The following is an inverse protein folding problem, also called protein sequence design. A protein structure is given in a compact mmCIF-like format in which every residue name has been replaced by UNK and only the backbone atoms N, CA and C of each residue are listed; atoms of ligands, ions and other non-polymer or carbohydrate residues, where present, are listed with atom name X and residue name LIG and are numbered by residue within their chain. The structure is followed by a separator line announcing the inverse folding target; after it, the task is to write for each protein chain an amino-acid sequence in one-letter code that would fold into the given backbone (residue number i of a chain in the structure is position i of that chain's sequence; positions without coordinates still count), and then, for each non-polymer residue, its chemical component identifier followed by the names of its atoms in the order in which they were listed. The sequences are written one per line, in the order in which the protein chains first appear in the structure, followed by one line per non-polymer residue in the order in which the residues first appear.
data_IF_975424446021
#
_entry.id   IF_975424446021
#
_cell.length_a   1.000
_cell.length_b   1.000
_cell.length_c   1.000
_cell.angle_alpha   90.00
_cell.angle_beta   90.00
_cell.angle_gamma   90.00
#
_symmetry.space_group_name_H-M   'P 1'
#
loop_
_entity.id
_entity.type
_entity.pdbx_description
1 polymer ?
#
# COMPACT_ATOMS: atom_id res chain seq x y z
N UNK A 1 -11.12 75.29 -40.24
CA UNK A 1 -12.37 74.23 -39.77
C UNK A 1 -12.04 73.14 -40.73
N UNK A 2 -11.22 71.83 -40.56
CA UNK A 2 -10.96 70.80 -41.22
C UNK A 2 -10.66 69.78 -40.65
N UNK A 3 -11.31 68.63 -40.13
CA UNK A 3 -10.66 67.96 -39.16
C UNK A 3 -9.97 66.61 -39.75
N UNK A 4 -8.69 66.29 -40.07
CA UNK A 4 -8.61 65.37 -40.33
C UNK A 4 -8.33 64.17 -39.60
N UNK A 5 -9.16 63.22 -39.79
CA UNK A 5 -9.02 61.75 -38.90
C UNK A 5 -8.09 60.64 -39.21
N UNK A 6 -7.14 60.45 -38.65
CA UNK A 6 -6.16 59.26 -39.04
C UNK A 6 -6.97 58.30 -38.23
N UNK A 7 -7.14 57.08 -39.15
CA UNK A 7 -7.68 55.98 -38.73
C UNK A 7 -6.12 55.40 -38.82
N UNK A 8 -5.73 54.49 -37.52
CA UNK A 8 -4.72 53.72 -37.24
C UNK A 8 -5.20 52.62 -36.80
N UNK A 9 -5.30 51.95 -38.10
CA UNK A 9 -5.49 49.97 -37.61
C UNK A 9 -4.50 49.48 -36.95
N UNK A 10 -4.73 49.35 -35.57
CA UNK A 10 -3.76 48.23 -34.74
C UNK A 10 -3.97 46.96 -35.21
N UNK A 11 -3.62 46.01 -35.73
CA UNK A 11 -3.67 44.96 -35.94
C UNK A 11 -3.05 43.87 -34.60
N UNK A 12 -4.30 43.33 -34.19
CA UNK A 12 -3.86 42.52 -32.72
C UNK A 12 -3.31 41.34 -33.34
N UNK A 13 -2.21 40.78 -33.43
CA UNK A 13 -2.03 39.51 -33.66
C UNK A 13 -2.17 38.90 -31.96
N UNK A 14 -3.59 38.01 -32.12
CA UNK A 14 -3.51 36.87 -31.04
C UNK A 14 -2.88 35.66 -31.58
N UNK A 15 -1.54 35.79 -31.05
CA UNK A 15 -0.43 34.34 -30.61
C UNK A 15 -1.38 33.40 -29.82
N UNK A 16 -2.01 32.59 -30.32
CA UNK A 16 -2.44 31.63 -29.79
C UNK A 16 -0.97 30.85 -28.75
N UNK A 17 -0.42 31.34 -27.75
CA UNK A 17 0.05 30.00 -27.26
C UNK A 17 -0.67 29.08 -26.68
N UNK A 18 -0.25 28.31 -27.11
CA UNK A 18 -0.57 26.45 -27.09
C UNK A 18 0.23 26.42 -25.90
N UNK A 19 -0.27 26.59 -24.67
CA UNK A 19 0.31 26.05 -23.25
C UNK A 19 0.18 24.88 -23.34
N UNK A 20 1.50 24.14 -23.80
CA UNK A 20 1.77 22.64 -23.34
C UNK A 20 1.82 22.40 -21.66
N UNK A 21 0.76 22.54 -21.42
CA UNK A 21 0.44 22.04 -19.37
C UNK A 21 1.32 20.36 -19.83
N UNK A 22 2.78 19.82 -20.11
CA UNK A 22 3.38 19.26 -19.57
C UNK A 22 4.10 19.91 -18.31
N UNK A 23 3.45 19.81 -17.64
CA UNK A 23 4.46 20.20 -16.07
C UNK A 23 5.26 19.08 -16.11
N UNK A 24 6.15 18.88 -15.74
CA UNK A 24 6.46 17.78 -15.37
C UNK A 24 6.83 17.35 -14.06
N UNK A 25 6.32 16.37 -13.20
CA UNK A 25 5.68 16.36 -12.13
C UNK A 25 4.98 15.62 -11.93
N UNK A 26 3.96 15.70 -12.43
CA UNK A 26 2.28 14.68 -11.80
C UNK A 26 2.74 13.03 -12.42
N UNK A 27 3.79 12.20 -11.82
CA UNK A 27 3.81 10.57 -11.99
C UNK A 27 2.64 10.40 -11.97
N UNK A 28 1.93 10.10 -13.08
CA UNK A 28 0.86 9.49 -13.02
C UNK A 28 0.85 8.39 -12.14
N UNK A 29 -0.45 8.65 -11.09
CA UNK A 29 -0.72 7.58 -10.07
C UNK A 29 -0.34 6.52 -10.63
N UNK A 30 0.38 5.82 -10.21
CA UNK A 30 0.76 4.35 -11.17
C UNK A 30 -0.15 3.37 -10.80
N UNK A 31 -1.18 3.10 -11.20
CA UNK A 31 -2.43 2.16 -10.78
C UNK A 31 -3.24 3.05 -9.39
N UNK A 32 -4.37 3.00 -9.53
CA UNK A 32 -5.19 3.28 -8.40
C UNK A 32 -5.10 1.84 -7.80
N UNK A 33 -4.44 1.09 -8.02
CA UNK A 33 -4.64 -0.42 -7.55
C UNK A 33 -3.85 -1.05 -6.80
N UNK A 34 -3.76 -2.29 -6.40
CA UNK A 34 -2.65 -2.89 -5.20
C UNK A 34 -1.54 -3.40 -6.05
N UNK A 35 -0.65 -3.44 -6.24
CA UNK A 35 0.49 -4.00 -7.17
C UNK A 35 1.26 -4.97 -6.44
N UNK A 36 0.97 -6.09 -6.14
CA UNK A 36 1.58 -7.27 -5.66
C UNK A 36 2.20 -8.03 -6.88
N UNK A 37 3.78 -8.52 -6.80
CA UNK A 37 3.95 -9.67 -7.67
C UNK A 37 4.48 -10.61 -6.45
N UNK A 38 4.33 -11.86 -7.05
CA UNK A 38 3.47 -12.23 -7.97
C UNK A 38 2.19 -12.01 -7.70
N UNK A 39 1.22 -11.79 -9.18
CA UNK A 39 0.22 -11.24 -8.75
C UNK A 39 -0.76 -12.34 -8.01
N UNK A 40 -1.54 -11.92 -6.90
CA UNK A 40 -2.87 -12.67 -5.99
C UNK A 40 -3.87 -13.50 -7.13
N UNK A 41 -3.88 -14.69 -7.21
CA UNK A 41 -5.49 -15.58 -7.64
C UNK A 41 -6.38 -14.92 -7.68
N UNK A 42 -6.64 -14.02 -6.40
CA UNK A 42 -7.65 -13.31 -5.90
C UNK A 42 -7.42 -11.99 -5.32
N UNK A 43 -8.19 -11.04 -5.41
CA UNK A 43 -7.90 -9.57 -5.02
C UNK A 43 -9.05 -8.99 -4.62
N UNK A 44 -9.37 -8.40 -3.63
CA UNK A 44 -10.49 -7.62 -3.28
C UNK A 44 -10.01 -6.18 -2.91
N UNK A 45 -9.89 -4.98 -3.45
CA UNK A 45 -9.69 -3.94 -2.84
C UNK A 45 -11.27 -3.50 -2.08
N UNK A 46 -10.89 -2.88 -0.64
CA UNK A 46 -11.70 -1.94 -0.20
C UNK A 46 -11.13 -1.13 0.15
N UNK A 47 -12.19 -0.20 0.69
CA UNK A 47 -11.30 1.14 1.30
C UNK A 47 -10.25 1.21 2.65
N UNK A 48 -10.18 1.94 3.25
CA UNK A 48 -9.35 2.13 4.41
C UNK A 48 -7.16 1.61 4.40
N UNK A 49 -6.47 1.98 5.54
CA UNK A 49 -5.32 1.49 5.33
C UNK A 49 -4.83 1.74 6.59
N UNK A 50 -4.00 0.17 6.83
CA UNK A 50 -3.72 -0.10 8.05
C UNK A 50 -2.41 0.56 8.04
N UNK A 51 -2.19 1.26 9.32
CA UNK A 51 -1.09 2.07 9.69
C UNK A 51 0.16 1.09 10.56
N UNK A 52 0.98 0.80 10.06
CA UNK A 52 2.33 0.69 10.81
C UNK A 52 2.83 1.30 12.13
N UNK A 53 3.15 1.34 12.81
CA UNK A 53 3.36 1.61 13.95
C UNK A 53 4.18 1.96 15.26
N UNK A 54 5.15 2.36 15.91
CA UNK A 54 5.85 1.89 16.92
C UNK A 54 4.82 1.09 18.09
N UNK A 55 3.57 1.17 18.20
CA UNK A 55 2.68 0.46 18.73
C UNK A 55 2.52 -0.81 18.62
N UNK A 56 2.36 -1.14 16.98
CA UNK A 56 2.10 -2.35 16.41
C UNK A 56 2.49 -3.69 17.06
N UNK A 57 2.19 -4.59 17.08
CA UNK A 57 2.18 -5.91 18.15
C UNK A 57 1.99 -7.08 16.88
N UNK A 58 2.52 -7.94 16.95
CA UNK A 58 2.51 -9.57 16.22
C UNK A 58 2.34 -10.50 16.48
N UNK A 59 1.01 -10.90 16.72
CA UNK A 59 0.51 -11.89 17.15
C UNK A 59 0.80 -13.02 16.62
N UNK A 60 1.19 -14.63 16.68
CA UNK A 60 1.44 -15.77 16.27
C UNK A 60 0.91 -16.87 17.20
N UNK A 61 -0.15 -17.53 16.27
CA UNK A 61 -0.60 -18.58 16.61
C UNK A 61 0.04 -20.03 17.20
N UNK A 62 1.03 -20.07 16.74
CA UNK A 62 2.17 -21.08 16.84
C UNK A 62 3.20 -20.86 17.11
N UNK A 63 4.51 -21.79 17.53
CA UNK A 63 5.79 -21.38 17.69
C UNK A 63 6.42 -21.12 16.37
N UNK A 64 5.75 -22.13 15.20
CA UNK A 64 5.92 -22.19 14.28
C UNK A 64 5.96 -20.54 13.38
N UNK A 65 4.93 -20.44 13.72
CA UNK A 65 4.66 -18.99 13.35
C UNK A 65 4.87 -17.69 14.56
N UNK A 66 5.45 -17.73 15.04
CA UNK A 66 6.19 -16.82 16.05
C UNK A 66 7.76 -16.54 15.07
N UNK A 67 8.44 -17.90 15.17
CA UNK A 67 9.49 -17.35 13.96
C UNK A 67 9.39 -16.94 12.89
N UNK A 68 8.32 -16.80 12.05
CA UNK A 68 8.00 -16.10 11.05
C UNK A 68 7.79 -14.48 11.10
N UNK A 69 7.13 -14.09 12.56
CA UNK A 69 6.92 -13.47 13.05
C UNK A 69 7.71 -12.43 13.24
N UNK A 70 8.70 -13.05 14.47
CA UNK A 70 10.08 -12.37 14.30
C UNK A 70 10.84 -12.11 13.48
N UNK A 71 11.30 -12.97 12.39
CA UNK A 71 11.69 -12.77 11.26
C UNK A 71 11.43 -10.94 10.70
N UNK A 72 10.05 -11.25 10.64
CA UNK A 72 8.94 -10.02 9.87
C UNK A 72 9.26 -8.62 10.90
N UNK A 73 9.16 -8.83 12.48
CA UNK A 73 9.28 -7.86 13.05
C UNK A 73 10.84 -7.03 12.93
N UNK A 74 11.83 -8.22 12.62
CA UNK A 74 13.41 -7.77 12.85
C UNK A 74 13.46 -6.65 11.09
N UNK A 75 12.73 -7.06 10.07
CA UNK A 75 12.72 -6.44 8.79
C UNK A 75 12.81 -5.20 9.23
N UNK A 76 11.25 -4.76 9.76
CA UNK A 76 10.61 -3.49 9.63
C UNK A 76 11.28 -3.08 10.66
N UNK A 77 11.94 -3.37 12.44
CA UNK A 77 12.82 -2.48 13.07
C UNK A 77 13.59 -2.01 11.69
N UNK A 78 14.42 -2.71 11.60
CA UNK A 78 15.66 -2.04 10.59
C UNK A 78 15.18 -1.01 9.51
N UNK A 79 14.05 -1.39 8.60
CA UNK A 79 13.24 -0.46 8.14
C UNK A 79 12.94 0.86 8.50
N UNK A 80 12.26 0.95 9.79
CA UNK A 80 11.45 2.10 9.99
C UNK A 80 11.68 2.87 11.57
N UNK A 81 12.73 2.37 12.42
CA UNK A 81 13.91 2.29 13.58
C UNK A 81 12.63 2.33 14.47
N UNK A 82 11.61 1.73 14.57
CA UNK A 82 10.45 1.04 15.73
C UNK A 82 11.05 -0.20 16.14
N UNK A 83 10.46 -0.87 17.23
CA UNK A 83 10.59 -1.59 18.12
C UNK A 83 9.54 -2.48 18.39
N UNK A 84 9.15 -2.90 16.92
CA UNK A 84 7.68 -3.97 16.70
C UNK A 84 8.39 -5.09 17.83
N UNK A 85 7.41 -6.47 18.24
CA UNK A 85 7.74 -7.44 19.13
C UNK A 85 6.74 -7.87 18.62
N UNK A 86 6.58 -9.16 19.00
CA UNK A 86 5.72 -10.51 19.08
C UNK A 86 5.07 -10.00 20.43
N UNK A 87 3.39 -10.21 20.41
CA UNK A 87 2.78 -10.22 21.76
C UNK A 87 2.32 -12.04 21.39
N UNK A 88 2.34 -12.44 23.07
CA UNK A 88 1.29 -13.39 23.52
C UNK A 88 -0.04 -13.69 22.99
N UNK A 89 -1.25 -12.48 22.81
CA UNK A 89 -2.26 -12.39 22.28
C UNK A 89 -2.15 -11.66 21.52
N UNK A 90 -3.48 -11.85 20.50
CA UNK A 90 -4.04 -11.10 19.23
C UNK A 90 -4.19 -9.35 19.77
N UNK A 91 -3.95 -8.84 19.02
CA UNK A 91 -4.65 -7.67 19.18
C UNK A 91 -5.82 -6.92 18.44
N UNK A 92 -6.53 -5.86 18.72
CA UNK A 92 -7.29 -5.55 17.65
C UNK A 92 -6.35 -4.61 16.50
N UNK A 93 -5.55 -3.78 16.29
CA UNK A 93 -4.74 -3.22 15.66
C UNK A 93 -3.25 -3.57 15.74
N UNK A 94 -2.89 -5.04 15.69
CA UNK A 94 -2.07 -5.50 15.43
C UNK A 94 -2.10 -6.18 13.86
N UNK A 95 -0.44 -7.55 13.83
CA UNK A 95 -0.87 -8.34 12.81
C UNK A 95 -0.90 -9.35 13.48
N UNK A 96 -1.84 -10.15 12.83
CA UNK A 96 -1.90 -11.94 13.34
C UNK A 96 -1.28 -12.63 12.24
N UNK A 97 -0.79 -13.46 12.76
CA UNK A 97 -0.11 -14.93 11.87
C UNK A 97 -0.67 -15.72 12.42
N UNK A 98 -1.46 -16.72 11.41
CA UNK A 98 -2.19 -17.87 12.04
C UNK A 98 -1.58 -19.07 11.18
N UNK A 99 -1.49 -20.08 11.98
CA UNK A 99 -1.37 -21.54 10.90
C UNK A 99 -2.88 -22.10 10.97
N UNK A 100 -3.30 -22.49 9.95
CA UNK A 100 -4.96 -23.02 9.77
C UNK A 100 -4.84 -23.91 8.97
N UNK A 101 -4.74 -24.95 9.44
CA UNK A 101 -4.67 -26.42 8.59
C UNK A 101 -5.70 -26.74 8.01
N UNK A 102 -6.98 -26.09 8.13
CA UNK A 102 -7.96 -26.06 7.40
C UNK A 102 -8.55 -25.29 5.90
N UNK A 103 -7.25 -24.34 5.91
CA UNK A 103 -7.50 -23.43 4.96
C UNK A 103 -7.28 -24.32 3.64
N UNK A 104 -8.02 -23.79 2.68
CA UNK A 104 -8.27 -24.93 1.12
C UNK A 104 -7.01 -23.76 0.11
N UNK A 105 -5.93 -24.08 0.51
CA UNK A 105 -5.00 -23.64 -0.49
C UNK A 105 -3.70 -24.52 -0.11
N UNK A 106 -3.17 -24.63 -0.93
CA UNK A 106 -1.38 -25.05 -1.39
C UNK A 106 -0.69 -24.65 -0.21
N UNK A 107 0.57 -25.63 0.57
CA UNK A 107 1.57 -25.53 1.17
C UNK A 107 2.11 -24.12 0.78
N UNK A 108 2.26 -23.44 0.48
CA UNK A 108 2.86 -22.09 0.29
C UNK A 108 1.73 -20.89 0.36
N UNK A 109 0.45 -21.65 -0.25
CA UNK A 109 -0.69 -20.56 -0.20
C UNK A 109 -1.06 -19.33 0.83
N UNK A 110 -1.21 -18.32 0.83
CA UNK A 110 -2.05 -18.01 1.88
C UNK A 110 -3.21 -16.68 1.91
N UNK A 111 -3.66 -16.59 2.89
CA UNK A 111 -4.77 -15.73 2.39
C UNK A 111 -4.56 -14.16 3.58
N UNK A 112 -4.64 -13.05 3.14
CA UNK A 112 -4.34 -11.94 3.33
C UNK A 112 -5.15 -10.88 3.49
N UNK A 113 -5.87 -10.68 5.15
CA UNK A 113 -6.57 -9.73 4.75
C UNK A 113 -6.17 -8.43 5.84
N UNK A 114 -6.74 -6.63 5.38
CA UNK A 114 -6.04 -5.74 5.69
C UNK A 114 -6.88 -4.75 5.92
N UNK A 115 -7.11 -3.95 7.04
CA UNK A 115 -8.49 -3.24 7.07
C UNK A 115 -7.49 -2.12 8.32
N UNK A 116 -8.25 -1.48 8.73
CA UNK A 116 -7.77 0.04 9.61
C UNK A 116 -7.75 -0.95 10.97
N UNK A 117 -7.87 -1.42 11.39
CA UNK A 117 -8.28 -2.16 12.81
C UNK A 117 -6.71 -3.36 12.43
N UNK A 118 -6.59 -3.71 11.79
CA UNK A 118 -5.25 -4.44 11.68
C UNK A 118 -5.05 -5.10 10.86
N UNK A 119 -3.88 -6.19 10.48
CA UNK A 119 -3.36 -7.34 9.58
C UNK A 119 -3.86 -8.76 10.00
N UNK A 120 -4.85 -9.81 9.11
CA UNK A 120 -4.63 -10.81 9.66
C UNK A 120 -4.07 -11.78 8.23
N UNK A 121 -2.95 -12.28 8.59
CA UNK A 121 -2.61 -13.30 7.48
C UNK A 121 -2.59 -14.85 8.25
N UNK A 122 -3.13 -15.38 6.97
CA UNK A 122 -3.47 -16.92 7.29
C UNK A 122 -2.71 -18.12 6.33
N UNK A 123 -2.29 -19.11 6.65
CA UNK A 123 -1.69 -19.60 5.99
C UNK A 123 -1.80 -21.26 6.52
N UNK A 124 -1.75 -22.27 6.20
CA UNK A 124 -1.73 -23.55 6.14
C UNK A 124 -0.22 -24.19 6.51
N UNK A 125 0.54 -23.30 6.15
CA UNK A 125 2.09 -23.88 6.78
C UNK A 125 3.07 -22.85 6.87
N UNK A 126 4.15 -22.91 7.75
CA UNK A 126 4.52 -21.80 8.24
C UNK A 126 5.42 -21.14 6.48
N UNK A 127 5.19 -21.84 5.60
CA UNK A 127 6.08 -21.69 4.75
C UNK A 127 5.32 -20.31 4.07
N UNK A 128 3.68 -20.69 3.55
CA UNK A 128 3.15 -19.99 3.08
C UNK A 128 2.63 -18.58 4.20
N UNK A 129 3.09 -19.00 5.47
CA UNK A 129 3.09 -17.40 5.97
C UNK A 129 4.24 -17.05 5.96
N UNK A 130 5.23 -17.43 5.76
CA UNK A 130 6.57 -16.75 5.02
C UNK A 130 6.62 -15.98 3.65
N UNK A 131 6.05 -16.30 2.78
CA UNK A 131 5.34 -15.81 1.37
C UNK A 131 4.23 -14.30 1.93
N UNK A 132 3.34 -14.62 2.73
CA UNK A 132 2.04 -14.08 2.61
C UNK A 132 2.98 -12.33 3.44
#
# INVERSE_FOLDING_TARGET
MKKLLATICAGAVLGLMASCDDAPGKAKAYNQGINIIPTPVSLTQNEGNFKLNKNTRIYASTPEAKTVAEFFAAKMNTATGYQIATADKETSDGISLVIDGSLDVNDEGYTLDVADSGVRLKAKTPQGLFYG
#
